data_IF_785652051354
#
_entry.id   IF_785652051354
#
_cell.length_a   1.000
_cell.length_b   1.000
_cell.length_c   1.000
_cell.angle_alpha   90.00
_cell.angle_beta   90.00
_cell.angle_gamma   90.00
#
_symmetry.space_group_name_H-M   'P 1'
#
loop_
_entity.id
_entity.type
_entity.pdbx_description
1 polymer ?
#
# COMPACT_ATOMS: atom_id res chain seq x y z
N UNK A 1 10.14 0.63 5.13
CA UNK A 1 11.28 -0.35 4.35
C UNK A 1 12.91 0.08 4.34
N UNK A 2 13.34 -0.74 4.10
CA UNK A 2 14.86 -0.24 4.77
C UNK A 2 15.57 -1.38 3.56
N UNK A 3 16.87 0.14 3.35
CA UNK A 3 17.49 -0.43 2.12
C UNK A 3 18.71 -0.19 2.83
N UNK A 4 20.04 -1.02 2.31
CA UNK A 4 20.83 -1.33 2.62
C UNK A 4 21.76 -0.17 2.17
N UNK A 5 23.40 -0.04 2.21
CA UNK A 5 24.30 0.96 1.23
C UNK A 5 24.49 0.42 -0.31
N UNK A 6 23.95 -0.74 -0.75
CA UNK A 6 23.80 -0.98 -2.08
C UNK A 6 22.07 -0.84 -2.60
N UNK A 7 21.31 -0.10 -1.53
CA UNK A 7 19.68 0.61 -2.12
C UNK A 7 19.08 -1.20 -2.28
N UNK A 8 19.61 -2.07 -1.92
CA UNK A 8 18.83 -3.69 -1.98
C UNK A 8 17.74 -3.11 -0.50
N UNK A 9 16.74 -3.83 -0.44
CA UNK A 9 15.84 -4.09 0.22
C UNK A 9 16.04 -5.03 1.16
N UNK A 10 16.45 -4.68 2.63
CA UNK A 10 17.22 -6.07 3.41
C UNK A 10 15.76 -6.10 5.02
N UNK A 11 14.32 -5.14 5.05
CA UNK A 11 13.72 -5.00 5.56
C UNK A 11 12.43 -4.63 5.13
N UNK A 12 11.34 -5.40 4.89
CA UNK A 12 9.67 -4.86 4.56
C UNK A 12 9.11 -5.47 5.89
N UNK A 13 7.98 -4.72 5.98
CA UNK A 13 6.58 -4.71 6.91
C UNK A 13 5.67 -4.37 5.90
N UNK A 14 4.76 -5.64 5.71
CA UNK A 14 3.44 -5.64 5.64
C UNK A 14 2.60 -5.62 6.33
N UNK A 15 1.26 -4.42 6.50
CA UNK A 15 0.39 -4.59 7.51
C UNK A 15 -0.92 -4.28 6.35
N UNK A 16 -2.03 -4.54 7.43
CA UNK A 16 -2.94 -4.89 6.82
C UNK A 16 -3.64 -3.05 5.98
N UNK A 17 -4.43 -3.15 5.28
CA UNK A 17 -4.67 -1.57 4.44
C UNK A 17 -5.63 -1.01 5.52
N UNK A 18 -6.69 -1.80 6.32
CA UNK A 18 -7.23 -1.07 7.59
C UNK A 18 -6.32 -0.88 9.03
N UNK A 19 -4.78 -0.91 8.52
CA UNK A 19 -3.87 -0.64 9.63
C UNK A 19 -4.01 0.70 10.44
N UNK A 20 -3.37 0.49 11.37
CA UNK A 20 -3.37 2.29 12.24
C UNK A 20 -4.43 2.50 12.30
N UNK A 21 -4.42 4.04 13.57
CA UNK A 21 -5.52 5.01 14.01
C UNK A 21 -5.23 6.05 13.35
N UNK A 22 -6.66 6.38 12.86
CA UNK A 22 -7.01 7.71 12.72
C UNK A 22 -6.63 9.10 13.38
N UNK A 23 -6.02 9.89 12.73
CA UNK A 23 -5.58 10.89 13.78
C UNK A 23 -6.40 12.18 13.14
N UNK A 24 -7.17 12.84 13.42
CA UNK A 24 -7.75 13.86 12.76
C UNK A 24 -6.69 15.17 13.21
N UNK A 25 -5.97 15.22 11.91
CA UNK A 25 -5.46 16.86 11.71
C UNK A 25 -6.54 18.10 11.73
N UNK A 26 -7.22 17.66 12.84
CA UNK A 26 -8.32 19.39 13.21
C UNK A 26 -7.52 19.97 13.92
N UNK A 27 -7.15 20.99 13.70
CA UNK A 27 -6.12 22.11 14.06
C UNK A 27 -7.73 22.61 15.04
N UNK A 28 -7.38 22.91 16.52
CA UNK A 28 -8.25 23.18 17.07
C UNK A 28 -8.47 24.85 17.21
N UNK A 29 -8.21 25.42 15.54
CA UNK A 29 -8.77 26.92 15.69
C UNK A 29 -8.89 26.67 14.39
N UNK A 30 -9.98 27.29 13.74
CA UNK A 30 -10.47 28.27 12.36
C UNK A 30 -10.86 26.81 11.81
N UNK A 31 -12.45 27.04 11.75
CA UNK A 31 -13.21 26.18 10.84
C UNK A 31 -13.48 27.02 9.33
N UNK A 32 -12.46 26.65 8.58
CA UNK A 32 -13.13 27.11 7.36
C UNK A 32 -13.88 25.31 7.02
N UNK A 33 -15.22 25.43 6.92
CA UNK A 33 -16.06 24.97 6.59
C UNK A 33 -16.14 24.15 5.42
N UNK A 34 -15.74 25.08 3.97
CA UNK A 34 -16.07 24.95 2.89
C UNK A 34 -15.17 24.37 2.05
N UNK A 35 -13.20 24.35 2.78
CA UNK A 35 -12.32 23.20 2.43
C UNK A 35 -12.31 21.56 2.56
N UNK A 36 -13.06 21.66 3.41
CA UNK A 36 -12.82 20.33 4.07
C UNK A 36 -13.66 18.91 3.50
N UNK A 37 -13.04 18.55 3.02
CA UNK A 37 -13.49 17.05 2.26
C UNK A 37 -13.68 15.86 3.30
N UNK A 38 -14.83 15.51 3.63
CA UNK A 38 -15.11 14.61 4.74
C UNK A 38 -14.81 13.26 3.85
N UNK A 39 -13.27 12.90 3.89
CA UNK A 39 -12.86 11.27 4.22
C UNK A 39 -12.90 10.36 4.81
N UNK A 40 -13.79 9.66 4.84
CA UNK A 40 -13.94 8.44 5.40
C UNK A 40 -12.78 7.74 5.41
N UNK A 41 -12.32 7.02 6.54
CA UNK A 41 -10.65 6.85 6.86
C UNK A 41 -11.21 5.13 6.95
N UNK A 42 -10.66 4.23 6.56
CA UNK A 42 -10.65 2.85 6.22
C UNK A 42 -9.54 2.60 7.69
N UNK A 43 -9.06 3.19 8.39
CA UNK A 43 -8.20 2.78 9.23
C UNK A 43 -8.90 2.49 10.58
N UNK A 44 -8.81 0.97 10.97
CA UNK A 44 -9.75 0.11 11.86
C UNK A 44 -8.65 -0.56 13.28
N UNK A 45 -7.57 0.09 12.93
CA UNK A 45 -6.52 -0.08 13.95
C UNK A 45 -6.05 -1.76 13.93
N UNK A 46 -6.39 -2.70 12.61
CA UNK A 46 -6.19 -3.52 12.31
C UNK A 46 -4.89 -4.18 13.17
N UNK A 47 -4.72 -5.12 14.17
CA UNK A 47 -3.20 -5.17 14.27
C UNK A 47 -2.17 -6.42 13.48
N UNK A 48 -3.13 -6.80 12.30
CA UNK A 48 -2.61 -8.16 11.43
C UNK A 48 -1.02 -7.04 10.93
N UNK A 49 -0.31 -7.66 10.51
CA UNK A 49 1.18 -7.45 9.93
C UNK A 49 2.30 -8.71 9.77
N UNK A 50 3.18 -8.64 9.13
CA UNK A 50 4.17 -9.36 8.96
C UNK A 50 5.42 -8.48 8.84
N UNK A 51 6.70 -8.84 9.55
CA UNK A 51 7.71 -8.77 9.48
C UNK A 51 9.09 -9.37 8.54
N UNK A 52 9.43 -9.03 7.66
CA UNK A 52 10.37 -9.92 6.64
C UNK A 52 11.57 -8.97 6.76
N UNK A 53 12.33 -10.35 6.79
CA UNK A 53 13.97 -9.38 6.59
C UNK A 53 14.75 -10.16 5.78
N UNK A 54 15.85 -9.16 5.37
CA UNK A 54 16.93 -10.35 3.95
C UNK A 54 17.65 -9.32 4.30
N UNK A 55 18.33 -10.20 5.55
CA UNK A 55 20.05 -9.31 5.83
C UNK A 55 21.22 -9.78 4.76
N UNK A 56 22.10 -8.82 4.40
CA UNK A 56 23.54 -8.98 3.03
C UNK A 56 23.66 -10.93 3.17
N UNK A 57 23.66 -11.23 4.00
CA UNK A 57 24.30 -13.06 4.24
C UNK A 57 23.54 -14.18 3.91
N UNK A 58 22.09 -13.39 4.32
CA UNK A 58 21.22 -14.25 3.88
C UNK A 58 20.96 -14.80 3.10
N UNK A 59 20.57 -16.13 2.60
CA UNK A 59 20.71 -16.70 1.50
C UNK A 59 18.91 -16.84 0.78
N UNK A 60 18.05 -16.91 2.44
CA UNK A 60 16.49 -16.60 2.09
C UNK A 60 16.12 -15.50 2.97
N UNK A 61 14.57 -14.95 2.41
CA UNK A 61 13.82 -14.52 3.32
C UNK A 61 13.17 -14.70 4.64
N UNK A 62 13.37 -14.55 5.83
CA UNK A 62 12.93 -14.59 7.42
C UNK A 62 11.79 -13.90 7.52
N UNK A 63 10.78 -14.26 7.95
CA UNK A 63 10.01 -14.18 8.78
C UNK A 63 10.12 -13.49 10.47
N UNK A 64 10.38 -12.10 10.94
CA UNK A 64 11.13 -12.00 11.69
C UNK A 64 9.31 -11.74 13.03
N UNK A 65 8.48 -11.61 12.36
CA UNK A 65 7.14 -11.03 13.38
C UNK A 65 5.98 -11.60 12.46
N UNK A 66 5.13 -12.50 12.70
CA UNK A 66 3.83 -12.53 11.93
C UNK A 66 2.89 -12.33 13.24
N UNK A 67 1.81 -11.14 13.41
CA UNK A 67 0.58 -10.97 13.63
C UNK A 67 -0.44 -11.86 12.95
N UNK A 68 -1.23 -12.66 12.65
CA UNK A 68 -1.90 -13.23 12.10
C UNK A 68 -3.71 -12.95 12.63
N UNK A 69 -3.75 -11.58 13.18
CA UNK A 69 -5.03 -11.20 13.72
C UNK A 69 -5.67 -10.26 12.79
N UNK A 70 -6.88 -10.30 12.35
CA UNK A 70 -7.54 -9.36 11.75
C UNK A 70 -8.97 -9.06 12.90
N UNK A 71 -9.36 -8.07 12.91
CA UNK A 71 -10.17 -7.23 14.09
C UNK A 71 -11.33 -6.92 12.73
N UNK A 72 -11.03 -7.22 11.56
CA UNK A 72 -12.57 -7.15 10.59
C UNK A 72 -12.40 -8.23 9.77
N UNK A 73 -13.62 -8.07 9.07
CA UNK A 73 -13.86 -9.67 8.12
C UNK A 73 -13.08 -9.05 7.21
N UNK A 74 -12.31 -10.70 6.47
CA UNK A 74 -11.52 -10.54 5.40
C UNK A 74 -12.75 -10.65 4.29
N UNK A 75 -12.73 -9.95 3.38
CA UNK A 75 -13.28 -10.42 2.05
C UNK A 75 -13.02 -11.60 1.27
N UNK A 76 -13.57 -12.66 1.18
CA UNK A 76 -13.35 -13.93 0.64
C UNK A 76 -12.83 -13.82 -1.28
N UNK A 77 -13.74 -12.55 -1.29
CA UNK A 77 -13.50 -12.23 -3.34
C UNK A 77 -12.24 -11.80 -3.69
N UNK A 78 -11.42 -11.75 -2.19
CA UNK A 78 -9.82 -11.30 -2.27
C UNK A 78 -9.18 -12.84 -2.92
N UNK A 79 -9.23 -13.82 -3.16
CA UNK A 79 -8.58 -14.88 -3.49
C UNK A 79 -8.57 -15.09 -5.38
N UNK A 80 -10.10 -14.43 -5.30
CA UNK A 80 -10.73 -14.88 -6.63
C UNK A 80 -10.04 -13.41 -7.77
N UNK A 81 -9.87 -12.48 -6.85
CA UNK A 81 -9.11 -11.42 -7.62
C UNK A 81 -7.55 -11.30 -7.60
N UNK A 82 -7.24 -11.85 -6.33
CA UNK A 82 -5.64 -12.51 -6.60
C UNK A 82 -5.26 -13.15 -7.70
N UNK A 83 -5.93 -13.80 -7.91
CA UNK A 83 -5.84 -15.34 -8.92
C UNK A 83 -5.69 -13.91 -9.99
N UNK A 84 -6.79 -13.67 -10.73
CA UNK A 84 -6.86 -12.53 -11.99
C UNK A 84 -5.99 -11.74 -12.17
N UNK A 85 -6.36 -10.67 -11.31
CA UNK A 85 -5.49 -9.02 -11.15
C UNK A 85 -3.85 -9.31 -10.14
N UNK A 86 -3.78 -10.73 -10.73
CA UNK A 86 -1.97 -10.60 -9.85
C UNK A 86 -0.79 -10.23 -10.38
N UNK A 87 -0.88 -10.03 -11.94
CA UNK A 87 -0.14 -9.45 -12.91
C UNK A 87 -0.85 -8.45 -13.93
N UNK A 88 -0.37 -7.43 -13.82
CA UNK A 88 -0.64 -6.50 -15.17
C UNK A 88 -0.56 -7.46 -16.55
N UNK A 89 -1.52 -6.42 -17.31
CA UNK A 89 -1.26 -7.08 -18.99
C UNK A 89 -0.56 -6.86 -19.61
N UNK A 90 0.40 -6.81 -20.42
CA UNK A 90 1.49 -6.54 -20.86
C UNK A 90 1.28 -5.18 -21.49
N UNK A 91 -0.14 -4.85 -22.11
CA UNK A 91 -0.95 -3.59 -22.63
C UNK A 91 -0.71 -2.54 -21.34
N UNK A 92 -1.25 -3.09 -19.89
CA UNK A 92 -1.52 -1.96 -18.69
C UNK A 92 -0.10 -2.05 -18.65
N UNK A 93 0.92 -2.70 -18.51
CA UNK A 93 2.30 -2.14 -18.41
C UNK A 93 2.93 -1.63 -19.42
N UNK A 94 3.04 -1.69 -20.41
CA UNK A 94 3.20 -0.47 -21.63
C UNK A 94 2.35 0.31 -21.33
N UNK A 95 1.58 0.66 -21.53
CA UNK A 95 0.50 2.31 -21.06
C UNK A 95 1.07 2.91 -19.57
N UNK A 96 1.28 2.18 -18.64
CA UNK A 96 2.15 2.88 -17.43
C UNK A 96 3.79 3.41 -17.86
N UNK A 97 4.43 2.31 -18.58
CA UNK A 97 5.77 2.44 -19.06
C UNK A 97 5.54 3.86 -20.18
N UNK A 98 4.80 4.07 -20.63
CA UNK A 98 4.35 5.42 -21.65
C UNK A 98 4.25 6.80 -20.80
N UNK A 99 3.14 6.70 -20.10
CA UNK A 99 2.81 7.62 -18.91
C UNK A 99 4.00 7.91 -18.07
N UNK A 100 4.43 6.98 -17.72
CA UNK A 100 5.68 7.40 -16.67
C UNK A 100 6.99 7.29 -17.82
N UNK A 101 7.94 7.31 -18.73
CA UNK A 101 9.11 7.74 -19.44
C UNK A 101 8.51 8.90 -19.81
N UNK A 102 7.44 8.63 -20.78
CA UNK A 102 7.27 9.88 -21.86
C UNK A 102 6.19 10.80 -21.66
N UNK A 103 4.99 10.62 -20.86
CA UNK A 103 3.88 11.36 -20.40
C UNK A 103 4.55 12.23 -19.15
N UNK A 104 5.40 11.86 -18.47
CA UNK A 104 5.72 12.88 -16.95
C UNK A 104 4.74 12.83 -15.92
N UNK A 105 3.61 11.71 -16.41
CA UNK A 105 2.56 12.22 -15.46
C UNK A 105 2.87 11.77 -13.80
N UNK A 106 1.83 12.49 -13.45
CA UNK A 106 2.16 11.86 -11.16
C UNK A 106 1.51 10.69 -11.45
N UNK A 107 2.11 9.92 -10.08
CA UNK A 107 0.99 8.67 -10.07
C UNK A 107 -0.66 8.46 -10.13
N UNK A 108 -0.92 9.95 -9.47
CA UNK A 108 -2.46 9.98 -9.31
C UNK A 108 -3.28 10.12 -10.76
N UNK A 109 -2.34 11.18 -11.26
CA UNK A 109 -2.91 11.03 -12.95
C UNK A 109 -3.12 9.53 -13.71
N UNK A 110 -2.16 8.77 -13.61
CA UNK A 110 -1.31 7.65 -13.81
C UNK A 110 -3.01 6.19 -13.64
N UNK A 111 -2.66 6.81 -11.89
CA UNK A 111 -4.26 5.84 -11.69
C UNK A 111 -5.40 5.80 -12.01
N UNK A 112 -5.67 7.12 -12.46
CA UNK A 112 -6.82 7.69 -12.41
C UNK A 112 -7.36 7.82 -13.76
N UNK A 113 -6.43 7.59 -14.83
CA UNK A 113 -6.42 6.97 -16.39
C UNK A 113 -6.54 5.83 -16.64
N UNK A 114 -5.61 4.98 -15.50
CA UNK A 114 -6.37 3.35 -15.61
C UNK A 114 -7.49 2.85 -14.75
N UNK A 115 -8.27 3.50 -14.44
CA UNK A 115 -9.12 3.79 -13.79
C UNK A 115 -10.71 2.86 -14.76
N UNK A 116 -10.93 2.03 -15.52
CA UNK A 116 -11.85 1.60 -16.49
C UNK A 116 -12.73 0.91 -15.39
#
# INVERSE_FOLDING_TARGET
MDQNSKGQVYKRTLVCEFSGKYKSKKMAEVALKETQQNTKTKKLNCPWHINLSFPDQATQIGVTTFINQHNHILVPKTQEFATKYRLFTDEALNEISLMTKHGNLTLTVQKNLLKA
#
